data_IF_484648233019
#
_entry.id   IF_484648233019
#
_cell.length_a   1.000
_cell.length_b   1.000
_cell.length_c   1.000
_cell.angle_alpha   90.00
_cell.angle_beta   90.00
_cell.angle_gamma   90.00
#
_symmetry.space_group_name_H-M   'P 1'
#
loop_
_entity.id
_entity.type
_entity.pdbx_description
1 polymer ?
#
# COMPACT_ATOMS: atom_id res chain seq x y z
N UNK A 1 0.92 -16.89 13.51
CA UNK A 1 0.96 -17.67 11.42
C UNK A 1 0.44 -18.75 12.18
N UNK A 2 0.69 -20.01 13.07
CA UNK A 2 -0.30 -21.22 12.95
C UNK A 2 -1.67 -21.06 12.72
N UNK A 3 -2.49 -20.56 13.46
CA UNK A 3 -4.20 -19.97 12.69
C UNK A 3 -3.77 -20.16 11.35
N UNK A 4 -2.82 -19.56 10.59
CA UNK A 4 -3.18 -18.74 9.34
C UNK A 4 -2.69 -19.72 8.39
N UNK A 5 -1.77 -20.49 8.76
CA UNK A 5 -1.06 -21.87 7.82
C UNK A 5 -2.06 -22.60 7.93
N UNK A 6 -2.86 -22.88 9.09
CA UNK A 6 -4.27 -23.85 9.10
C UNK A 6 -5.22 -23.65 8.41
N UNK A 7 -5.76 -22.15 8.07
CA UNK A 7 -6.31 -21.81 7.47
C UNK A 7 -6.59 -21.32 6.01
N UNK A 8 -5.01 -21.26 5.64
CA UNK A 8 -4.68 -21.49 4.21
C UNK A 8 -4.52 -23.34 3.29
N UNK A 9 -4.27 -23.75 5.04
CA UNK A 9 -4.64 -25.69 4.14
C UNK A 9 -5.93 -26.10 4.31
N UNK A 10 -7.06 -25.47 4.84
CA UNK A 10 -8.27 -25.96 5.03
C UNK A 10 -9.50 -25.31 3.77
N UNK A 11 -8.76 -24.21 3.28
CA UNK A 11 -9.70 -23.33 1.80
C UNK A 11 -9.17 -23.60 0.96
N UNK A 12 -10.44 -22.96 -0.01
CA UNK A 12 -9.72 -22.92 -1.32
C UNK A 12 -9.97 -21.66 -2.41
N UNK A 13 -9.87 -20.59 -1.30
CA UNK A 13 -10.34 -18.93 -1.25
C UNK A 13 -8.81 -18.78 -1.19
N UNK A 14 -7.88 -17.90 -2.05
CA UNK A 14 -6.58 -17.42 -1.13
C UNK A 14 -7.04 -16.44 0.01
N UNK A 15 -5.97 -16.87 0.77
CA UNK A 15 -5.36 -16.47 2.00
C UNK A 15 -4.62 -15.02 1.66
N UNK A 16 -4.62 -13.70 1.80
CA UNK A 16 -4.10 -12.50 2.28
C UNK A 16 -3.78 -11.66 3.06
N UNK A 17 -2.56 -12.02 3.54
CA UNK A 17 -1.59 -11.30 4.91
C UNK A 17 -0.01 -11.34 4.33
N UNK A 18 1.00 -10.88 5.96
CA UNK A 18 0.01 -10.29 6.86
C UNK A 18 0.13 -8.60 6.77
N UNK A 19 -1.26 -8.11 7.07
CA UNK A 19 -1.09 -6.29 6.68
C UNK A 19 -0.30 -5.88 8.08
N UNK A 20 -0.86 -6.13 9.00
CA UNK A 20 -0.67 -5.44 10.21
C UNK A 20 0.07 -5.95 11.61
N UNK A 21 0.90 -6.96 11.12
CA UNK A 21 1.67 -8.09 11.81
C UNK A 21 3.28 -6.91 11.53
N UNK A 22 4.00 -7.22 13.00
CA UNK A 22 5.43 -6.01 12.89
C UNK A 22 6.66 -7.13 12.73
N UNK A 23 7.52 -6.89 12.33
CA UNK A 23 8.71 -7.60 12.18
C UNK A 23 9.45 -7.51 10.54
N UNK A 24 8.54 -6.17 9.91
CA UNK A 24 8.85 -5.32 8.60
C UNK A 24 8.91 -7.12 7.81
N UNK A 25 10.03 -7.02 6.83
CA UNK A 25 9.94 -7.70 5.68
C UNK A 25 10.92 -9.53 6.72
N UNK A 26 11.44 -9.64 7.55
CA UNK A 26 11.58 -10.94 8.11
C UNK A 26 10.33 -11.50 8.76
N UNK A 27 9.31 -11.22 9.21
CA UNK A 27 8.04 -11.75 9.49
C UNK A 27 7.69 -12.06 8.55
N UNK A 28 7.45 -11.06 7.57
CA UNK A 28 7.09 -11.24 5.94
C UNK A 28 7.66 -13.01 5.25
N UNK A 29 9.04 -13.09 5.67
CA UNK A 29 9.91 -14.49 5.43
C UNK A 29 9.27 -15.47 6.01
N UNK A 30 8.70 -15.33 7.37
CA UNK A 30 7.84 -16.30 7.96
C UNK A 30 6.78 -16.75 8.05
N UNK A 31 6.31 -15.92 6.81
CA UNK A 31 4.84 -16.12 6.87
C UNK A 31 4.76 -17.29 5.24
N UNK A 32 5.73 -16.56 4.45
CA UNK A 32 5.42 -17.56 3.38
C UNK A 32 6.45 -19.24 3.88
N UNK A 33 7.56 -19.17 4.27
CA UNK A 33 7.64 -20.27 4.86
C UNK A 33 6.89 -21.01 5.48
N UNK A 34 5.64 -20.57 6.23
CA UNK A 34 4.98 -21.36 7.11
C UNK A 34 4.03 -21.53 6.19
N UNK A 35 3.77 -21.07 5.01
CA UNK A 35 1.96 -21.28 4.00
C UNK A 35 1.39 -20.97 4.92
N UNK A 36 1.73 -19.84 5.08
CA UNK A 36 0.44 -18.90 6.42
C UNK A 36 -0.47 -17.71 5.21
N UNK A 37 0.01 -17.93 4.33
CA UNK A 37 -1.05 -17.14 2.88
C UNK A 37 -0.48 -17.48 1.62
N UNK A 38 -1.74 -17.36 0.66
CA UNK A 38 -1.20 -17.46 -0.55
C UNK A 38 -0.84 -16.25 -1.45
N UNK A 39 -1.35 -15.35 -0.80
CA UNK A 39 -0.68 -14.14 -1.54
C UNK A 39 -0.04 -13.00 -0.50
N UNK A 40 1.27 -12.46 -0.61
CA UNK A 40 1.55 -12.00 0.32
C UNK A 40 1.28 -10.34 0.71
N UNK A 41 1.03 -9.56 1.77
CA UNK A 41 0.90 -8.13 2.10
C UNK A 41 1.90 -7.96 2.82
N UNK A 42 1.81 -6.40 2.20
CA UNK A 42 3.12 -5.46 2.41
C UNK A 42 2.23 -3.94 2.95
N UNK A 43 2.95 -2.86 3.13
CA UNK A 43 2.55 -1.68 2.74
C UNK A 43 3.55 -0.52 3.62
N UNK A 44 3.51 0.65 2.72
CA UNK A 44 4.70 1.51 3.46
C UNK A 44 4.74 1.83 5.16
N UNK A 45 3.46 2.22 5.01
CA UNK A 45 3.22 2.50 6.54
C UNK A 45 3.09 1.54 7.27
N UNK A 46 2.71 0.25 6.87
CA UNK A 46 2.89 -1.19 7.43
C UNK A 46 4.04 -1.71 7.73
N UNK A 47 5.07 -1.50 7.32
CA UNK A 47 6.51 -2.45 7.38
C UNK A 47 7.71 -1.26 7.23
N UNK A 48 7.33 0.01 7.40
CA UNK A 48 8.22 0.89 7.49
C UNK A 48 8.93 1.59 6.32
N UNK A 49 8.22 1.60 5.41
CA UNK A 49 8.57 2.29 4.33
C UNK A 49 8.63 1.90 2.98
N UNK A 50 8.51 2.83 1.91
CA UNK A 50 8.98 2.39 0.25
C UNK A 50 10.35 1.15 0.42
N UNK A 51 11.54 1.57 0.88
CA UNK A 51 12.43 0.37 0.81
C UNK A 51 12.19 -0.93 1.57
N UNK A 52 11.68 -1.09 2.94
CA UNK A 52 11.22 -2.12 3.41
C UNK A 52 10.30 -2.87 2.06
N UNK A 53 9.11 -1.86 1.98
CA UNK A 53 7.90 -2.75 1.38
C UNK A 53 8.71 -3.63 -0.57
N UNK A 54 9.60 -2.38 -0.98
CA UNK A 54 10.07 -3.60 -1.91
C UNK A 54 10.85 -4.73 -1.72
N UNK A 55 11.31 -4.73 -0.70
CA UNK A 55 12.33 -6.00 -0.10
C UNK A 55 11.19 -7.29 0.16
N UNK A 56 9.61 -6.77 0.59
CA UNK A 56 8.63 -7.71 1.03
C UNK A 56 8.46 -8.53 -0.61
N UNK A 57 8.00 -7.40 -1.74
CA UNK A 57 7.63 -7.43 -3.46
C UNK A 57 8.79 -8.85 -3.99
N UNK A 58 10.06 -8.41 -3.64
CA UNK A 58 10.89 -8.88 -3.87
C UNK A 58 10.93 -10.46 -3.42
N UNK A 59 10.51 -10.53 -1.72
CA UNK A 59 10.64 -11.89 -1.90
C UNK A 59 9.86 -12.28 -1.89
N UNK A 60 8.25 -12.04 -2.36
CA UNK A 60 7.21 -12.71 -2.92
C UNK A 60 7.48 -13.21 -4.54
N UNK A 61 8.12 -12.62 -4.98
CA UNK A 61 8.61 -12.75 -6.47
C UNK A 61 9.45 -13.56 -6.48
N UNK A 62 10.30 -14.11 -5.35
CA UNK A 62 11.27 -15.10 -5.18
C UNK A 62 10.69 -16.47 -5.37
N UNK A 63 9.43 -16.76 -4.46
CA UNK A 63 8.67 -17.91 -4.58
C UNK A 63 7.64 -17.54 -5.40
N UNK A 64 7.39 -16.88 -6.53
CA UNK A 64 6.40 -17.18 -7.43
C UNK A 64 4.79 -16.23 -6.90
N UNK A 65 4.88 -15.71 -5.64
CA UNK A 65 3.94 -14.99 -5.20
C UNK A 65 3.62 -13.37 -5.23
N UNK A 66 2.20 -13.23 -5.59
CA UNK A 66 1.72 -11.74 -5.46
C UNK A 66 1.58 -11.54 -4.40
N UNK A 67 1.91 -10.27 -4.12
CA UNK A 67 2.79 -9.24 -2.76
C UNK A 67 1.50 -8.04 -3.23
N UNK A 68 0.48 -8.18 -2.81
CA UNK A 68 -0.65 -6.82 -2.44
C UNK A 68 -0.06 -5.80 -1.81
N UNK A 69 -0.21 -4.49 -1.74
CA UNK A 69 0.00 -3.47 -1.30
C UNK A 69 -0.83 -2.63 -0.78
N UNK A 70 -1.02 -2.74 0.91
CA UNK A 70 -1.74 -2.16 1.87
C UNK A 70 -1.89 -0.43 1.57
N UNK A 71 -2.92 -0.01 1.55
CA UNK A 71 -2.88 1.59 1.81
C UNK A 71 -2.98 2.43 0.46
N UNK A 72 -3.74 3.24 0.77
CA UNK A 72 -3.64 4.49 -0.60
C UNK A 72 -2.35 5.59 -0.37
N UNK A 73 -2.55 6.49 -0.82
CA UNK A 73 -1.42 7.58 -1.00
C UNK A 73 -0.05 7.06 -1.83
N UNK A 74 0.80 8.44 -2.13
CA UNK A 74 2.03 8.43 -3.04
C UNK A 74 3.06 7.26 -3.00
N UNK A 75 3.58 7.14 -1.20
CA UNK A 75 4.19 6.01 -1.49
C UNK A 75 3.29 4.65 -1.55
N UNK A 76 2.44 4.08 -1.45
CA UNK A 76 2.09 3.19 -1.64
C UNK A 76 1.96 3.13 -3.10
N UNK A 77 1.12 4.01 -3.94
CA UNK A 77 1.28 3.87 -5.81
C UNK A 77 2.69 4.21 -5.92
N UNK A 78 3.47 4.68 -5.59
CA UNK A 78 4.97 5.06 -6.25
C UNK A 78 5.11 3.11 -6.19
N UNK A 79 5.36 2.46 -5.38
CA UNK A 79 6.14 1.24 -4.76
C UNK A 79 4.70 0.47 -6.28
N UNK A 80 3.60 0.66 -6.11
CA UNK A 80 2.92 -0.22 -7.05
C UNK A 80 3.21 0.17 -8.50
N UNK A 81 3.29 0.98 -8.50
CA UNK A 81 3.65 1.57 -10.14
C UNK A 81 5.44 0.96 -10.60
N UNK A 82 5.92 0.00 -9.57
CA UNK A 82 7.21 0.12 -9.57
C UNK A 82 7.42 -1.74 -9.54
N UNK A 83 6.65 -2.29 -9.79
CA UNK A 83 6.41 -3.50 -8.78
C UNK A 83 5.72 -4.60 -9.97
N UNK A 84 5.74 -6.04 -10.29
CA UNK A 84 4.55 -6.33 -11.29
C UNK A 84 4.39 -7.42 -10.83
N UNK A 85 4.24 -7.80 -9.39
CA UNK A 85 3.71 -9.01 -8.61
C UNK A 85 3.09 -8.61 -7.41
N UNK A 86 1.72 -7.11 -8.32
CA UNK A 86 0.96 -6.36 -7.19
C UNK A 86 -0.25 -6.39 -8.29
N UNK A 87 -1.32 -6.50 -8.04
CA UNK A 87 -2.63 -6.70 -8.77
C UNK A 87 -3.37 -4.98 -8.84
N UNK A 88 -3.49 -4.46 -7.82
CA UNK A 88 -4.03 -3.31 -7.56
C UNK A 88 -3.32 -2.41 -6.56
N UNK A 89 -3.80 -1.12 -6.68
CA UNK A 89 -3.60 -0.01 -5.89
C UNK A 89 -4.59 0.14 -5.00
N UNK A 90 -4.45 0.27 -3.53
CA UNK A 90 -5.95 0.12 -2.94
C UNK A 90 -6.33 1.82 -2.90
N UNK A 91 -7.21 2.03 -3.57
CA UNK A 91 -7.81 3.23 -3.65
C UNK A 91 -9.02 3.03 -2.28
N UNK A 92 -9.04 3.98 -1.31
CA UNK A 92 -9.93 4.16 -0.01
C UNK A 92 -9.39 4.98 0.75
N UNK A 93 -10.14 4.84 2.32
CA UNK A 93 -11.74 4.01 1.98
C UNK A 93 -12.46 5.08 1.42
N UNK A 94 -13.60 4.70 1.22
CA UNK A 94 -14.23 5.00 0.26
C UNK A 94 -16.09 4.82 1.02
N UNK A 95 -16.80 6.40 0.95
CA UNK A 95 -18.05 6.14 1.90
C UNK A 95 -19.07 6.92 1.48
N UNK A 96 -20.13 6.49 1.04
CA UNK A 96 -21.35 7.34 0.56
C UNK A 96 -21.38 8.72 0.71
N UNK A 97 -21.01 9.45 1.87
CA UNK A 97 -20.93 10.85 2.45
C UNK A 97 -19.70 11.80 2.12
N UNK A 98 -18.91 10.96 1.66
CA UNK A 98 -17.26 11.49 1.44
C UNK A 98 -17.22 11.61 -0.22
N UNK A 99 -16.83 12.91 -0.55
CA UNK A 99 -15.74 12.75 -1.99
C UNK A 99 -14.61 12.51 -1.89
N UNK A 100 -14.33 10.86 -2.53
CA UNK A 100 -12.89 10.90 -2.32
C UNK A 100 -11.73 11.94 -3.20
N UNK A 101 -12.61 12.10 -4.37
CA UNK A 101 -11.85 12.80 -5.41
C UNK A 101 -11.86 13.92 -5.03
N UNK A 102 -11.71 14.90 -4.13
CA UNK A 102 -12.09 15.86 -3.58
C UNK A 102 -9.98 16.19 -2.84
N UNK A 103 -9.76 17.18 -3.46
CA UNK A 103 -8.00 16.94 -2.90
C UNK A 103 -7.91 17.37 -1.28
N UNK A 104 -7.48 16.79 -0.14
CA UNK A 104 -7.05 17.00 1.04
C UNK A 104 -6.54 18.53 1.19
N UNK A 105 -6.79 19.42 2.14
CA UNK A 105 -6.46 20.92 1.89
C UNK A 105 -5.38 21.41 1.70
N UNK A 106 -3.87 20.02 2.33
CA UNK A 106 -2.64 20.54 2.42
C UNK A 106 -2.27 20.21 0.95
N UNK A 107 -3.19 19.69 0.27
CA UNK A 107 -2.96 19.34 -1.34
C UNK A 107 -3.65 20.48 -2.60
N UNK A 108 -3.60 20.78 -3.55
CA UNK A 108 -3.68 21.41 -4.82
C UNK A 108 -4.60 20.24 -5.72
N UNK A 109 -3.92 18.92 -5.69
CA UNK A 109 -4.19 18.05 -6.79
C UNK A 109 -4.10 16.18 -5.86
N UNK A 110 -5.48 15.91 -6.15
CA UNK A 110 -4.87 14.01 -5.56
C UNK A 110 -3.89 13.54 -6.12
N UNK A 111 -3.86 12.53 -5.51
CA UNK A 111 -2.43 11.75 -5.30
C UNK A 111 -2.56 10.50 -6.67
N UNK A 112 -3.98 9.89 -6.88
CA UNK A 112 -4.74 8.78 -7.18
C UNK A 112 -5.69 9.01 -8.19
N UNK A 113 -5.55 10.04 -9.04
CA UNK A 113 -6.33 10.27 -10.17
C UNK A 113 -6.80 9.18 -10.84
N UNK A 114 -8.01 8.45 -11.08
CA UNK A 114 -8.53 7.19 -11.74
C UNK A 114 -8.99 8.03 -12.81
N UNK A 115 -9.13 6.70 -13.94
CA UNK A 115 -10.21 7.12 -15.43
C UNK A 115 -11.27 6.62 -14.99
N UNK A 116 -12.28 6.53 -16.31
CA UNK A 116 -13.32 6.10 -16.13
C UNK A 116 -13.33 4.38 -16.57
N UNK A 117 -12.21 3.67 -16.71
CA UNK A 117 -12.11 2.58 -16.79
C UNK A 117 -11.63 1.80 -15.25
N UNK A 118 -11.17 2.82 -14.43
CA UNK A 118 -10.59 2.23 -13.31
C UNK A 118 -9.32 2.11 -12.86
N UNK A 119 -8.57 2.68 -13.84
CA UNK A 119 -7.12 3.04 -13.77
C UNK A 119 -6.51 4.05 -13.01
N UNK A 120 -5.53 3.67 -11.82
CA UNK A 120 -5.11 5.09 -11.60
C UNK A 120 -3.79 5.80 -12.02
N UNK A 121 -4.11 6.98 -12.51
CA UNK A 121 -2.83 7.28 -13.34
C UNK A 121 -1.52 7.71 -12.55
N UNK A 122 -0.49 7.62 -12.39
CA UNK A 122 0.97 7.57 -11.67
C UNK A 122 1.49 9.07 -11.92
N UNK A 123 2.06 9.57 -10.89
CA UNK A 123 2.51 11.67 -11.46
C UNK A 123 3.50 11.66 -11.94
N UNK A 124 3.67 12.32 -12.81
CA UNK A 124 5.05 12.56 -13.61
C UNK A 124 5.70 13.61 -13.05
N UNK A 125 5.50 14.31 -11.83
CA UNK A 125 6.12 15.18 -11.43
C UNK A 125 7.24 14.66 -10.41
N UNK A 126 8.64 14.97 -10.23
CA UNK A 126 9.68 14.71 -9.26
C UNK A 126 9.48 14.07 -7.72
N UNK A 127 9.73 12.97 -7.53
CA UNK A 127 9.59 12.56 -6.05
C UNK A 127 8.52 11.42 -5.97
N UNK A 128 7.38 12.01 -5.10
CA UNK A 128 6.66 11.04 -4.75
C UNK A 128 5.30 12.11 -5.94
N UNK A 129 5.50 13.06 -5.81
CA UNK A 129 4.48 13.74 -6.80
C UNK A 129 3.19 14.64 -6.49
N UNK A 130 3.44 14.79 -5.02
CA UNK A 130 2.56 15.65 -4.04
C UNK A 130 2.51 16.51 -4.33
N UNK A 131 1.40 17.16 -4.44
CA UNK A 131 1.16 18.51 -5.18
C UNK A 131 0.79 19.23 -4.33
N UNK A 132 2.14 19.52 -3.25
CA UNK A 132 1.79 20.10 -1.63
C UNK A 132 1.10 21.44 -1.62
N UNK A 133 0.54 21.96 -1.02
CA UNK A 133 -0.19 23.01 -0.90
C UNK A 133 0.35 23.89 0.28
N UNK A 134 1.64 24.79 0.22
CA UNK A 134 2.15 24.81 1.33
C UNK A 134 2.28 26.17 1.61
N UNK A 135 0.78 26.69 0.81
CA UNK A 135 0.54 28.24 1.54
C UNK A 135 -0.50 27.93 2.81
N UNK A 136 -1.31 26.79 2.09
CA UNK A 136 -2.26 26.37 3.14
C UNK A 136 -1.78 25.51 4.69
N UNK A 137 -0.47 25.09 4.59
CA UNK A 137 0.39 24.22 5.27
C UNK A 137 0.86 25.44 6.37
N UNK A 138 1.38 26.55 5.57
CA UNK A 138 2.01 27.89 6.27
C UNK A 138 0.92 28.28 7.23
N UNK A 139 -0.30 29.01 6.69
CA UNK A 139 -1.43 29.48 7.10
C UNK A 139 -1.93 28.61 8.41
N UNK A 140 -1.89 27.48 9.11
CA UNK A 140 -2.51 26.22 9.66
C UNK A 140 -1.53 25.56 10.41
N UNK A 141 -0.03 26.04 10.52
CA UNK A 141 0.99 26.14 10.85
C UNK A 141 0.78 25.95 12.91
N UNK A 142 0.96 24.57 13.35
CA UNK A 142 0.65 24.83 14.81
C UNK A 142 1.79 25.19 15.48
N UNK A 143 2.33 25.80 16.24
CA UNK A 143 3.59 25.75 17.12
C UNK A 143 3.72 25.16 18.53
N UNK A 144 4.46 24.12 18.53
CA UNK A 144 5.03 23.41 19.58
C UNK A 144 5.56 24.71 20.28
N UNK A 145 5.21 25.03 21.87
CA UNK A 145 5.77 25.68 22.92
C UNK A 145 5.77 24.27 23.73
#
# INVERSE_FOLDING_TARGET
MSSYAWLAENLSIPIVGPESFGGKHHMRAEWVKAGACDILRAGANGVGGITPTMKVAALAESFGMDCEVHGNGAASLAVVGAIRNCRWYERGLLHPFLDYDEPAAYLNSIVDPMDDQGFVHLSQRPGLGEDINFAYIEANTVSHD
#
